data_IF_115979107449
#
_entry.id   IF_115979107449
#
_cell.length_a   1.000
_cell.length_b   1.000
_cell.length_c   1.000
_cell.angle_alpha   90.00
_cell.angle_beta   90.00
_cell.angle_gamma   90.00
#
_symmetry.space_group_name_H-M   'P 1'
#
loop_
_entity.id
_entity.type
_entity.pdbx_description
1 polymer ?
#
# COMPACT_ATOMS: atom_id res chain seq x y z
N UNK A 1 -30.45 2.00 30.44
CA UNK A 1 -29.02 1.76 29.77
C UNK A 1 -28.55 1.25 28.86
N UNK A 2 -28.95 -0.22 28.69
CA UNK A 2 -29.01 -0.57 27.69
C UNK A 2 -29.28 -0.55 25.98
N UNK A 3 -30.87 0.67 26.31
CA UNK A 3 -31.15 1.45 24.94
C UNK A 3 -30.32 2.30 24.60
N UNK A 4 -29.69 2.56 24.99
CA UNK A 4 -28.65 4.23 24.17
C UNK A 4 -27.49 2.97 23.75
N UNK A 5 -26.78 1.97 24.01
CA UNK A 5 -25.84 1.38 23.43
C UNK A 5 -26.41 0.42 22.26
N UNK A 6 -27.58 0.15 22.03
CA UNK A 6 -28.58 -0.19 20.92
C UNK A 6 -28.55 0.67 20.00
N UNK A 7 -29.22 1.89 20.51
CA UNK A 7 -28.98 3.59 19.55
C UNK A 7 -27.24 3.35 19.17
N UNK A 8 -26.74 3.66 19.30
CA UNK A 8 -25.33 3.92 19.53
C UNK A 8 -24.51 2.54 18.30
N UNK A 9 -24.85 1.65 18.37
CA UNK A 9 -24.35 1.15 17.51
C UNK A 9 -25.23 1.02 15.70
N UNK A 10 -26.77 1.14 16.09
CA UNK A 10 -27.75 1.44 14.77
C UNK A 10 -26.93 2.85 14.01
N UNK A 11 -26.75 3.76 14.73
CA UNK A 11 -26.18 5.23 13.98
C UNK A 11 -25.36 5.19 13.77
N UNK A 12 -23.90 4.08 14.13
CA UNK A 12 -22.62 3.94 13.29
C UNK A 12 -22.84 3.35 12.49
N UNK A 13 -23.62 1.93 12.59
CA UNK A 13 -24.18 1.32 11.31
C UNK A 13 -24.21 2.40 10.43
N UNK A 14 -25.44 3.06 10.48
CA UNK A 14 -25.93 4.31 9.42
C UNK A 14 -25.15 4.89 9.01
N UNK A 15 -23.57 5.30 10.08
CA UNK A 15 -23.16 6.43 9.63
C UNK A 15 -22.07 5.53 9.15
N UNK A 16 -22.07 4.34 9.17
CA UNK A 16 -20.90 3.52 8.01
C UNK A 16 -21.09 3.17 6.58
N UNK A 17 -22.95 3.20 6.71
CA UNK A 17 -23.19 3.08 5.00
C UNK A 17 -23.18 4.77 4.42
N UNK A 18 -23.09 5.56 4.91
CA UNK A 18 -22.87 6.84 4.22
C UNK A 18 -21.24 6.56 3.78
N UNK A 19 -20.33 5.82 4.41
CA UNK A 19 -19.27 5.79 3.98
C UNK A 19 -19.09 5.57 2.37
N UNK A 20 -18.85 6.12 1.94
CA UNK A 20 -18.44 5.86 0.35
C UNK A 20 -17.41 5.36 -0.45
N UNK A 21 -17.59 3.95 -0.08
CA UNK A 21 -16.50 2.87 -0.22
C UNK A 21 -15.99 3.15 -1.92
N UNK A 22 -14.86 3.34 -1.98
CA UNK A 22 -14.33 2.98 -3.31
C UNK A 22 -14.70 1.93 -4.16
N UNK A 23 -15.59 2.37 -5.17
CA UNK A 23 -16.13 1.29 -6.24
C UNK A 23 -14.87 0.46 -6.33
N UNK A 24 -15.43 -1.10 -6.66
CA UNK A 24 -14.57 -1.93 -6.65
C UNK A 24 -13.31 -1.84 -7.57
N UNK A 25 -14.22 -1.22 -9.00
CA UNK A 25 -13.11 -0.72 -10.18
C UNK A 25 -11.48 0.14 -9.94
N UNK A 26 -11.83 1.01 -9.44
CA UNK A 26 -11.38 2.50 -8.71
C UNK A 26 -10.17 1.83 -7.61
N UNK A 27 -10.37 0.78 -6.73
CA UNK A 27 -9.43 0.21 -5.87
C UNK A 27 -8.88 -1.02 -6.71
N UNK A 28 -9.12 -1.78 -6.99
CA UNK A 28 -8.04 -2.53 -8.65
C UNK A 28 -7.16 -1.71 -9.50
N UNK A 29 -7.83 -0.94 -10.34
CA UNK A 29 -7.58 0.01 -11.05
C UNK A 29 -5.86 0.69 -9.79
N UNK A 30 -6.05 0.96 -8.83
CA UNK A 30 -4.92 1.79 -7.47
C UNK A 30 -4.08 0.65 -7.18
N UNK A 31 -4.40 -0.51 -7.49
CA UNK A 31 -3.55 -1.21 -6.53
C UNK A 31 -2.70 -1.70 -7.81
N UNK A 32 -3.45 -1.60 -9.19
CA UNK A 32 -2.39 -1.81 -10.53
C UNK A 32 -1.49 -1.50 -10.44
N UNK A 33 -1.83 0.03 -10.16
CA UNK A 33 -0.55 1.21 -10.21
C UNK A 33 0.38 0.91 -9.09
N UNK A 34 -0.04 1.25 -7.99
CA UNK A 34 1.56 0.53 -6.93
C UNK A 34 1.80 -0.49 -6.71
N UNK A 35 1.54 -1.47 -8.00
CA UNK A 35 2.38 -2.77 -7.92
C UNK A 35 3.14 -2.66 -9.04
N UNK A 36 2.77 -1.65 -10.30
CA UNK A 36 3.35 -1.60 -11.13
C UNK A 36 4.64 -0.39 -10.57
N UNK A 37 4.68 0.78 -10.25
CA UNK A 37 5.33 1.31 -9.86
C UNK A 37 6.64 0.63 -8.38
N UNK A 38 6.37 -0.02 -7.62
CA UNK A 38 6.90 -1.12 -6.86
C UNK A 38 8.05 -1.70 -7.60
N UNK A 39 7.08 -2.72 -8.76
CA UNK A 39 8.43 -3.31 -9.53
C UNK A 39 9.36 -2.66 -10.24
N UNK A 40 9.44 -1.31 -10.64
CA UNK A 40 10.13 -0.39 -11.63
C UNK A 40 11.25 -0.13 -10.56
N UNK A 41 10.81 0.36 -8.97
CA UNK A 41 11.56 1.05 -8.38
C UNK A 41 12.77 -0.58 -7.42
N UNK A 42 11.97 -1.96 -7.45
CA UNK A 42 12.57 -2.83 -7.02
C UNK A 42 13.83 -3.13 -8.17
N UNK A 43 13.49 -3.16 -9.47
CA UNK A 43 14.19 -3.68 -10.29
C UNK A 43 15.65 -1.91 -10.61
N UNK A 44 15.28 -1.17 -10.17
CA UNK A 44 16.07 0.56 -10.55
C UNK A 44 17.56 -0.28 -8.90
N UNK A 45 16.08 -0.56 -7.67
CA UNK A 45 17.55 -1.04 -6.01
C UNK A 45 18.38 -2.04 -6.77
N UNK A 46 17.86 -3.03 -7.19
CA UNK A 46 18.07 -3.91 -7.26
C UNK A 46 19.59 -3.89 -8.41
N UNK A 47 19.23 -2.92 -9.68
CA UNK A 47 20.23 -3.08 -10.24
C UNK A 47 21.59 -2.18 -10.04
N UNK A 48 21.03 -1.23 -8.78
CA UNK A 48 21.62 -0.28 -8.13
C UNK A 48 23.26 -0.96 -6.74
N UNK A 49 21.78 -1.98 -6.37
CA UNK A 49 23.01 -2.81 -5.46
C UNK A 49 24.00 -3.93 -6.15
N UNK A 50 23.50 -4.30 -7.12
CA UNK A 50 24.51 -4.84 -7.30
C UNK A 50 25.68 -3.92 -8.38
N UNK A 51 25.14 -2.96 -9.11
CA UNK A 51 26.49 -2.11 -9.14
C UNK A 51 27.41 -1.59 -7.99
N UNK A 52 27.03 -1.44 -7.06
CA UNK A 52 27.75 -0.51 -5.76
C UNK A 52 28.24 -2.02 -5.44
N UNK A 53 27.84 -3.51 -5.43
CA UNK A 53 28.56 -4.66 -4.37
C UNK A 53 29.82 -4.83 -5.61
N UNK A 54 29.62 -4.52 -6.74
CA UNK A 54 30.71 -4.90 -7.38
C UNK A 54 31.86 -3.71 -7.57
N UNK A 55 31.16 -2.36 -7.24
CA UNK A 55 32.25 -1.25 -6.85
C UNK A 55 32.85 -1.49 -5.95
N UNK A 56 32.57 -2.34 -4.66
CA UNK A 56 33.10 -2.17 -3.16
C UNK A 56 33.99 -3.15 -3.59
N UNK A 57 33.39 -4.10 -4.11
CA UNK A 57 34.61 -5.30 -4.53
C UNK A 57 36.07 -4.93 -5.14
N UNK A 58 35.85 -3.97 -6.22
CA UNK A 58 36.58 -3.75 -6.68
C UNK A 58 37.61 -2.85 -5.80
N UNK A 59 37.36 -1.91 -4.91
CA UNK A 59 37.68 -0.87 -3.76
C UNK A 59 38.38 -1.93 -2.90
N UNK A 60 37.71 -3.34 -2.31
CA UNK A 60 38.43 -3.84 -1.39
C UNK A 60 39.77 -4.99 -1.84
N UNK A 61 39.31 -5.02 -2.98
CA UNK A 61 40.68 -6.11 -3.56
C UNK A 61 41.55 -5.38 -4.31
N UNK A 62 41.57 -3.62 -4.18
CA UNK A 62 42.93 -3.12 -4.54
C UNK A 62 43.76 -2.49 -3.35
#
# INVERSE_FOLDING_TARGET
MFSRIRQFFIDVQAEFKRIQWATRERTIRQTSIVVLVSLIIAIYLGVADLGLSNLMQLLISG
#
